data_IF_017762009598
#
_entry.id   IF_017762009598
#
_cell.length_a   1.000
_cell.length_b   1.000
_cell.length_c   1.000
_cell.angle_alpha   90.00
_cell.angle_beta   90.00
_cell.angle_gamma   90.00
#
_symmetry.space_group_name_H-M   'P 1'
#
loop_
_entity.id
_entity.type
_entity.pdbx_description
1 polymer ?
#
# COMPACT_ATOMS: atom_id res chain seq x y z
N UNK A 1 -80.11 -22.62 -11.48
CA UNK A 1 -82.03 -22.92 -10.37
C UNK A 1 -80.92 -22.72 -9.43
N UNK A 2 -81.90 -22.47 -8.41
CA UNK A 2 -81.83 -22.50 -7.10
C UNK A 2 -80.57 -21.34 -6.49
N UNK A 3 -81.11 -20.09 -6.20
CA UNK A 3 -80.84 -19.48 -4.50
C UNK A 3 -81.09 -20.15 -3.42
N UNK A 4 -79.74 -20.00 -2.31
CA UNK A 4 -80.24 -20.11 -0.96
C UNK A 4 -79.70 -19.36 -0.51
N UNK A 5 -80.25 -18.19 0.17
CA UNK A 5 -80.04 -16.87 0.68
C UNK A 5 -79.55 -17.27 2.78
N UNK A 6 -78.47 -16.95 2.68
CA UNK A 6 -77.85 -17.18 4.27
C UNK A 6 -77.59 -16.06 5.04
N UNK A 7 -78.37 -15.39 6.29
CA UNK A 7 -78.34 -14.53 7.07
C UNK A 7 -76.93 -14.75 7.70
N UNK A 8 -76.06 -13.82 7.76
CA UNK A 8 -75.09 -13.91 8.82
C UNK A 8 -75.04 -12.79 9.92
N UNK A 9 -75.31 -13.44 11.05
CA UNK A 9 -75.33 -12.61 12.27
C UNK A 9 -74.13 -11.69 12.87
N UNK A 10 -74.24 -10.72 13.46
CA UNK A 10 -73.13 -9.78 13.59
C UNK A 10 -72.19 -10.83 14.70
N UNK A 11 -71.11 -11.32 14.93
CA UNK A 11 -70.00 -11.52 16.12
C UNK A 11 -69.13 -10.54 16.62
N UNK A 12 -68.88 -10.27 17.25
CA UNK A 12 -67.96 -9.48 18.20
C UNK A 12 -66.86 -9.02 17.77
N UNK A 13 -66.35 -7.72 17.50
CA UNK A 13 -65.08 -6.69 17.69
C UNK A 13 -64.28 -7.39 18.32
N UNK A 14 -63.40 -8.14 18.36
CA UNK A 14 -62.21 -8.37 19.25
C UNK A 14 -61.61 -6.86 18.92
N UNK A 15 -60.59 -5.94 19.77
CA UNK A 15 -60.35 -5.37 20.22
C UNK A 15 -58.59 -5.86 19.86
N UNK A 16 -57.87 -5.93 18.39
CA UNK A 16 -56.61 -6.11 18.80
C UNK A 16 -55.61 -5.08 19.03
N UNK A 17 -55.17 -4.87 19.75
CA UNK A 17 -53.90 -4.19 20.30
C UNK A 17 -52.91 -4.19 18.96
N UNK A 18 -53.29 -2.93 18.41
CA UNK A 18 -51.63 -2.72 17.93
C UNK A 18 -50.62 -2.67 18.34
N UNK A 19 -49.19 -3.41 18.00
CA UNK A 19 -48.15 -3.14 18.96
C UNK A 19 -47.62 -1.85 18.59
N UNK A 20 -47.45 -1.19 19.39
CA UNK A 20 -46.30 0.45 19.37
C UNK A 20 -44.96 -0.26 19.39
N UNK A 21 -44.39 -0.51 17.87
CA UNK A 21 -43.37 -0.31 17.52
C UNK A 21 -42.66 0.46 17.93
N UNK A 22 -42.22 0.99 18.80
CA UNK A 22 -41.23 1.96 18.87
C UNK A 22 -40.11 1.93 18.29
N UNK A 23 -39.55 2.73 17.11
CA UNK A 23 -38.51 2.65 16.13
C UNK A 23 -37.43 2.74 17.52
N UNK A 24 -36.67 1.30 17.93
CA UNK A 24 -35.33 1.89 18.08
C UNK A 24 -33.98 2.98 17.38
N UNK A 25 -33.85 3.87 18.32
CA UNK A 25 -33.24 4.89 18.10
C UNK A 25 -32.03 4.43 16.66
N UNK A 26 -32.25 4.78 16.19
CA UNK A 26 -31.54 4.76 14.87
C UNK A 26 -30.32 5.28 15.41
N UNK A 27 -28.34 4.64 15.72
CA UNK A 27 -27.62 5.37 16.38
C UNK A 27 -27.11 6.40 14.62
N UNK A 28 -27.52 7.40 15.33
CA UNK A 28 -26.94 8.89 13.92
C UNK A 28 -25.97 8.34 13.77
N UNK A 29 -25.70 7.84 12.33
CA UNK A 29 -24.65 7.75 11.15
C UNK A 29 -23.75 9.39 11.53
N UNK A 30 -22.80 8.59 12.01
CA UNK A 30 -21.44 9.66 11.96
C UNK A 30 -21.54 10.69 10.61
N UNK A 31 -21.66 11.89 10.83
CA UNK A 31 -21.91 12.70 9.27
C UNK A 31 -20.61 11.90 8.47
N UNK A 32 -20.91 11.76 7.07
CA UNK A 32 -19.76 11.49 5.87
C UNK A 32 -18.46 12.18 6.14
N UNK A 33 -18.45 13.35 6.42
CA UNK A 33 -17.28 14.40 6.04
C UNK A 33 -16.80 14.53 7.52
N UNK A 34 -17.01 13.31 8.65
CA UNK A 34 -16.45 12.96 9.50
C UNK A 34 -15.61 11.80 8.87
N UNK A 35 -15.87 10.76 8.94
CA UNK A 35 -15.05 9.59 8.01
C UNK A 35 -13.91 9.81 6.86
N UNK A 36 -14.30 10.76 6.29
CA UNK A 36 -13.44 10.70 5.25
C UNK A 36 -12.30 11.63 5.89
N UNK A 37 -12.48 12.51 7.00
CA UNK A 37 -11.41 13.51 7.40
C UNK A 37 -10.19 12.54 8.43
N UNK A 38 -11.30 11.61 8.58
CA UNK A 38 -10.32 10.19 9.69
C UNK A 38 -9.42 9.13 8.93
N UNK A 39 -9.83 9.30 7.32
CA UNK A 39 -9.71 8.43 6.56
C UNK A 39 -8.06 9.11 6.02
N UNK A 40 -8.03 10.49 5.54
CA UNK A 40 -7.13 11.22 5.73
C UNK A 40 -6.01 11.37 6.60
N UNK A 41 -6.47 11.37 7.91
CA UNK A 41 -5.47 11.37 9.07
C UNK A 41 -4.64 9.99 9.04
N UNK A 42 -5.55 9.02 8.86
CA UNK A 42 -4.79 7.70 8.89
C UNK A 42 -3.96 7.50 7.43
N UNK A 43 -4.36 7.82 6.58
CA UNK A 43 -3.59 7.84 5.07
C UNK A 43 -2.41 9.12 5.35
N UNK A 44 -1.96 9.94 6.11
CA UNK A 44 -0.99 10.94 6.53
C UNK A 44 -0.41 10.29 6.93
N UNK A 45 -0.73 9.58 8.05
CA UNK A 45 -0.07 8.61 9.05
C UNK A 45 0.77 7.61 8.41
N UNK A 46 -0.13 7.12 7.77
CA UNK A 46 0.98 5.40 6.61
C UNK A 46 1.82 5.79 5.67
N UNK A 47 1.69 7.07 5.09
CA UNK A 47 2.59 7.41 3.76
C UNK A 47 3.80 8.61 4.31
N UNK A 48 3.58 9.17 5.58
CA UNK A 48 4.40 9.70 6.33
C UNK A 48 5.42 9.19 7.24
N UNK A 49 4.82 7.64 7.83
CA UNK A 49 5.54 6.95 8.68
C UNK A 49 6.91 5.84 7.33
N UNK A 50 5.90 5.84 6.23
CA UNK A 50 6.85 5.37 5.11
C UNK A 50 7.69 6.14 4.43
N UNK A 51 7.51 7.37 4.65
CA UNK A 51 8.47 8.34 4.12
C UNK A 51 9.71 8.74 5.04
N UNK A 52 9.70 8.44 6.26
CA UNK A 52 10.38 8.65 7.32
C UNK A 52 11.88 7.54 7.43
N UNK A 53 11.07 6.35 6.54
CA UNK A 53 11.82 5.04 6.46
C UNK A 53 13.69 5.20 6.47
N UNK A 54 13.87 6.03 5.76
CA UNK A 54 15.24 6.08 5.22
C UNK A 54 16.18 6.39 6.68
N UNK A 55 15.42 6.88 7.68
CA UNK A 55 15.95 7.82 8.92
C UNK A 55 15.94 6.37 9.75
N UNK A 56 14.91 5.52 10.03
CA UNK A 56 15.05 4.34 10.31
C UNK A 56 16.12 2.99 9.76
N UNK A 57 16.28 3.06 8.45
CA UNK A 57 17.49 2.31 8.44
C UNK A 57 18.70 2.66 8.23
N UNK A 58 19.14 4.13 9.13
CA UNK A 58 20.13 4.42 8.85
C UNK A 58 20.37 4.48 10.28
N UNK A 59 19.44 4.23 11.04
CA UNK A 59 20.03 3.90 12.60
C UNK A 59 20.03 2.45 13.32
N UNK A 60 19.85 1.64 11.81
CA UNK A 60 20.10 0.44 11.61
C UNK A 60 22.16 -0.17 11.52
N UNK A 61 22.45 1.03 10.98
CA UNK A 61 24.07 0.95 10.46
C UNK A 61 24.63 0.16 12.09
N UNK A 62 25.76 -0.31 11.30
CA UNK A 62 26.56 -0.68 10.53
C UNK A 62 25.59 -2.29 10.00
N UNK A 63 24.65 -2.85 9.95
CA UNK A 63 23.88 -3.96 9.91
C UNK A 63 23.70 -3.30 8.04
N UNK A 64 24.61 -4.48 7.24
CA UNK A 64 24.31 -4.87 5.81
C UNK A 64 22.47 -5.07 5.38
N UNK A 65 22.20 -4.65 4.47
CA UNK A 65 21.06 -4.56 3.76
C UNK A 65 20.35 -6.31 3.55
N UNK A 66 20.87 -7.18 3.52
CA UNK A 66 21.04 -8.38 3.97
C UNK A 66 20.42 -8.51 5.15
N UNK A 67 20.52 -8.55 6.23
CA UNK A 67 20.27 -8.86 7.85
C UNK A 67 19.73 -8.06 8.41
N UNK A 68 19.18 -6.60 7.48
CA UNK A 68 18.19 -5.63 8.21
C UNK A 68 16.35 -6.37 7.28
N UNK A 69 16.74 -6.48 6.26
CA UNK A 69 15.21 -7.15 5.41
C UNK A 69 15.10 -8.55 6.02
N UNK A 70 16.07 -9.69 6.24
CA UNK A 70 15.67 -10.72 6.88
C UNK A 70 15.16 -10.56 8.29
N UNK A 71 15.59 -9.95 9.43
CA UNK A 71 15.36 -9.35 10.39
C UNK A 71 13.58 -8.45 10.40
N UNK A 72 13.54 -7.96 9.04
CA UNK A 72 12.23 -7.11 8.73
C UNK A 72 11.12 -8.39 8.26
N UNK A 73 11.45 -9.39 7.91
CA UNK A 73 10.71 -10.44 7.53
C UNK A 73 10.39 -11.12 8.89
N UNK A 74 11.36 -11.49 9.42
CA UNK A 74 11.43 -12.44 10.52
C UNK A 74 10.29 -11.76 11.61
N UNK A 75 10.69 -10.45 11.99
CA UNK A 75 9.96 -9.69 13.35
C UNK A 75 8.68 -8.92 12.62
N UNK A 76 8.43 -8.89 11.38
CA UNK A 76 7.54 -8.63 10.70
C UNK A 76 5.91 -9.87 11.00
N UNK A 77 6.30 -11.13 10.73
CA UNK A 77 5.80 -12.52 10.70
C UNK A 77 5.37 -12.60 12.50
N UNK A 78 6.41 -12.44 13.61
CA UNK A 78 6.14 -12.45 14.60
C UNK A 78 4.97 -11.00 15.24
N UNK A 79 5.19 -10.32 14.70
CA UNK A 79 4.27 -9.05 14.90
C UNK A 79 2.42 -9.21 14.55
N UNK A 80 2.70 -9.77 13.50
CA UNK A 80 1.70 -10.19 12.76
C UNK A 80 0.95 -11.19 13.17
N UNK A 81 1.98 -12.49 13.71
CA UNK A 81 0.98 -13.69 14.31
C UNK A 81 1.09 -12.73 15.54
N UNK A 82 1.41 -11.88 16.44
CA UNK A 82 0.57 -11.30 18.01
C UNK A 82 -0.55 -11.19 17.29
N UNK A 83 -0.57 -9.79 16.40
CA UNK A 83 -1.43 -9.40 16.26
C UNK A 83 -3.12 -10.28 15.73
N UNK A 84 -2.58 -11.21 15.00
CA UNK A 84 -3.68 -11.98 14.80
C UNK A 84 -4.34 -12.94 15.90
N UNK A 85 -3.35 -13.69 16.87
CA UNK A 85 -3.99 -14.23 18.32
C UNK A 85 -4.54 -13.05 19.07
N UNK A 86 -4.34 -12.04 18.96
CA UNK A 86 -5.15 -10.59 19.77
C UNK A 86 -6.47 -10.50 19.28
N UNK A 87 -6.48 -10.91 17.91
CA UNK A 87 -7.29 -10.32 17.10
C UNK A 87 -8.74 -11.35 16.60
N UNK A 88 -7.90 -12.67 16.96
CA UNK A 88 -8.32 -13.97 16.70
C UNK A 88 -8.61 -14.74 15.07
N UNK A 89 -7.77 -13.84 14.59
CA UNK A 89 -7.58 -14.06 13.05
C UNK A 89 -7.30 -15.23 12.65
N UNK A 90 -6.53 -16.21 13.24
CA UNK A 90 -6.25 -17.47 13.00
C UNK A 90 -7.08 -18.09 12.09
N UNK A 91 -8.73 -18.41 12.25
CA UNK A 91 -9.38 -18.94 10.79
C UNK A 91 -9.53 -17.97 9.66
N UNK A 92 -9.14 -16.82 9.50
CA UNK A 92 -8.74 -16.23 8.07
C UNK A 92 -7.27 -16.43 7.54
N UNK A 93 -6.30 -16.52 8.93
CA UNK A 93 -4.65 -16.86 8.34
C UNK A 93 -5.39 -18.46 7.48
N UNK A 94 -5.43 -19.49 8.48
CA UNK A 94 -5.58 -20.49 7.93
C UNK A 94 -6.86 -21.37 6.33
N UNK A 95 -7.37 -20.20 6.09
CA UNK A 95 -8.39 -19.78 5.14
C UNK A 95 -7.53 -19.52 4.08
N UNK A 96 -6.56 -18.92 4.43
CA UNK A 96 -5.66 -18.19 2.87
C UNK A 96 -4.84 -19.28 2.85
N UNK A 97 -4.16 -20.31 3.76
CA UNK A 97 -2.89 -21.07 3.25
C UNK A 97 -3.81 -22.14 2.71
N UNK A 98 -5.20 -22.43 3.01
CA UNK A 98 -6.42 -23.57 2.25
C UNK A 98 -6.03 -23.04 0.94
N UNK A 99 -6.25 -21.85 0.36
CA UNK A 99 -6.78 -21.66 -0.72
C UNK A 99 -5.06 -21.53 -1.94
N UNK A 100 -5.37 -22.70 -2.41
CA UNK A 100 -3.59 -22.33 -3.63
C UNK A 100 -3.67 -21.24 -4.51
N UNK A 101 -4.95 -21.04 -4.35
CA UNK A 101 -4.66 -19.26 -5.62
C UNK A 101 -4.55 -18.61 -4.88
N UNK A 102 -4.64 -18.07 -3.42
CA UNK A 102 -4.27 -17.08 -2.40
C UNK A 102 -2.97 -17.34 -2.63
N UNK A 103 -1.98 -18.50 -1.74
CA UNK A 103 -1.03 -18.75 -1.63
C UNK A 103 -0.07 -18.50 -2.86
N UNK A 104 -0.52 -18.53 -4.10
CA UNK A 104 0.90 -18.90 -5.60
C UNK A 104 0.63 -17.13 -5.56
N UNK A 105 -0.73 -16.41 -5.44
CA UNK A 105 -0.55 -14.80 -5.37
C UNK A 105 0.20 -14.21 -4.64
N UNK A 106 0.17 -14.87 -3.39
CA UNK A 106 0.82 -13.79 -1.94
C UNK A 106 2.30 -14.38 -1.96
N UNK A 107 2.79 -15.75 -2.16
CA UNK A 107 3.81 -16.02 -2.88
C UNK A 107 4.74 -15.03 -3.69
N UNK A 108 4.02 -15.22 -4.55
CA UNK A 108 4.88 -13.77 -5.94
C UNK A 108 4.82 -12.78 -5.47
N UNK A 109 3.86 -12.23 -4.38
CA UNK A 109 3.55 -11.03 -4.24
C UNK A 109 4.54 -10.77 -3.10
N UNK A 110 4.76 -11.90 -2.35
CA UNK A 110 6.12 -12.33 -1.22
C UNK A 110 7.86 -11.52 -1.82
N UNK A 111 7.68 -12.49 -2.90
CA UNK A 111 9.13 -12.49 -4.09
C UNK A 111 9.44 -10.74 -4.47
N UNK A 112 8.12 -10.24 -5.03
CA UNK A 112 8.28 -8.80 -5.63
C UNK A 112 8.62 -7.88 -4.36
N UNK A 113 7.62 -7.79 -3.35
CA UNK A 113 7.83 -6.91 -2.01
C UNK A 113 9.51 -7.39 -1.48
N UNK A 114 9.76 -8.32 -1.78
CA UNK A 114 11.20 -8.51 -0.73
C UNK A 114 12.60 -8.27 -1.51
N UNK A 115 12.13 -8.40 -3.01
CA UNK A 115 13.02 -7.41 -3.92
C UNK A 115 12.91 -5.91 -3.90
N UNK A 116 12.19 -5.45 -3.59
CA UNK A 116 11.50 -3.99 -3.59
C UNK A 116 12.22 -3.53 -1.87
N UNK A 117 12.15 -4.55 -0.79
CA UNK A 117 12.58 -3.88 0.31
C UNK A 117 14.31 -3.83 0.27
N UNK A 118 14.95 -4.96 -0.13
CA UNK A 118 16.23 -5.24 -0.06
C UNK A 118 16.80 -4.01 -0.75
N UNK A 119 16.46 -3.92 -2.17
CA UNK A 119 16.79 -2.66 -2.99
C UNK A 119 16.99 -1.12 -2.96
N UNK A 120 15.06 -1.18 -1.74
CA UNK A 120 15.31 -0.05 -0.81
C UNK A 120 16.57 0.44 0.17
N UNK A 121 16.79 -0.83 0.63
CA UNK A 121 17.32 -0.50 2.16
C UNK A 121 18.77 -0.33 1.80
N UNK A 122 18.94 -1.44 0.52
CA UNK A 122 20.79 -1.08 -0.10
C UNK A 122 20.96 0.43 -0.75
N UNK A 123 19.29 0.86 -1.14
CA UNK A 123 19.79 2.27 -1.28
C UNK A 123 20.21 3.13 -0.31
N UNK A 124 18.98 2.89 0.54
CA UNK A 124 19.10 4.33 1.91
C UNK A 124 20.51 4.20 2.74
N UNK A 125 20.94 2.56 2.46
CA UNK A 125 22.34 2.16 3.40
C UNK A 125 23.88 2.62 2.71
N UNK A 126 23.38 2.71 1.16
CA UNK A 126 24.84 3.33 0.82
C UNK A 126 24.55 4.93 -0.16
N UNK A 127 23.88 5.45 0.16
CA UNK A 127 23.92 7.08 -0.18
C UNK A 127 23.03 7.23 -1.39
N UNK A 128 21.96 6.30 -1.57
CA UNK A 128 21.45 6.23 -2.99
C UNK A 128 19.85 6.72 -2.27
N UNK A 129 19.44 7.28 -1.38
CA UNK A 129 18.05 7.22 -1.06
C UNK A 129 17.66 8.57 -2.01
N UNK A 130 17.81 9.22 -2.60
CA UNK A 130 17.30 9.95 -3.39
C UNK A 130 17.19 9.08 -4.82
N UNK A 131 17.92 8.40 -5.16
CA UNK A 131 17.57 7.68 -6.47
C UNK A 131 16.12 6.86 -6.29
N UNK A 132 16.27 6.30 -4.71
CA UNK A 132 15.00 5.03 -4.75
C UNK A 132 13.96 6.65 -4.31
N UNK A 133 13.93 7.23 -4.25
CA UNK A 133 12.82 8.40 -3.93
C UNK A 133 12.20 8.44 -4.91
N UNK A 134 12.86 8.43 -6.44
CA UNK A 134 12.79 8.27 -7.80
C UNK A 134 12.23 7.30 -8.19
N UNK A 135 12.13 5.84 -8.04
CA UNK A 135 11.63 4.83 -8.50
C UNK A 135 10.16 5.19 -7.62
N UNK A 136 10.15 5.47 -6.58
CA UNK A 136 8.71 5.87 -5.98
C UNK A 136 8.16 6.53 -7.12
N UNK A 137 8.37 7.63 -7.13
CA UNK A 137 8.11 9.02 -7.70
C UNK A 137 7.70 8.24 -9.22
N UNK A 138 8.43 7.45 -10.13
CA UNK A 138 8.13 6.74 -11.51
C UNK A 138 6.81 5.47 -11.22
N UNK A 139 7.17 4.88 -9.91
CA UNK A 139 5.75 3.53 -9.94
C UNK A 139 4.37 3.67 -10.12
N UNK A 140 3.79 5.30 -10.12
CA UNK A 140 2.42 5.38 -11.03
C UNK A 140 2.37 4.53 -12.53
N UNK A 141 3.60 5.42 -13.09
CA UNK A 141 4.02 5.34 -14.79
C UNK A 141 4.13 4.16 -14.80
N UNK A 142 4.95 3.23 -13.87
CA UNK A 142 5.01 1.93 -14.17
C UNK A 142 3.56 1.16 -14.10
N UNK A 143 2.75 1.37 -13.28
CA UNK A 143 1.73 0.70 -12.56
C UNK A 143 0.61 0.87 -14.06
N UNK A 144 0.21 2.04 -14.92
CA UNK A 144 -0.40 2.45 -15.94
C UNK A 144 0.53 1.19 -17.24
N UNK A 145 1.78 1.35 -17.35
CA UNK A 145 2.56 0.63 -18.60
C UNK A 145 2.16 -0.64 -18.04
N UNK A 146 1.88 -1.14 -17.07
CA UNK A 146 1.25 -2.74 -16.45
C UNK A 146 -0.33 -2.92 -17.29
N UNK A 147 -1.11 -1.94 -16.72
CA UNK A 147 -2.22 -1.63 -17.24
C UNK A 147 -2.20 -2.06 -18.81
N UNK A 148 -1.40 -0.96 -19.19
CA UNK A 148 -1.77 -1.76 -20.92
C UNK A 148 -1.19 -2.87 -21.13
N UNK A 149 0.01 -3.12 -20.76
CA UNK A 149 0.70 -4.95 -21.47
C UNK A 149 -0.30 -5.73 -20.63
N UNK A 150 -0.43 -5.62 -19.45
CA UNK A 150 -0.63 -6.93 -19.16
C UNK A 150 -2.37 -7.03 -19.33
N UNK A 151 -3.13 -6.11 -18.74
CA UNK A 151 -4.89 -6.12 -19.03
C UNK A 151 -5.04 -5.11 -20.27
N UNK A 152 -4.04 -5.05 -21.10
CA UNK A 152 -4.79 -4.58 -22.52
C UNK A 152 -5.52 -3.80 -22.15
N UNK A 153 -5.44 -2.65 -21.31
CA UNK A 153 -6.22 -1.11 -21.27
C UNK A 153 -5.76 -0.33 -21.94
N UNK A 154 -6.89 0.44 -22.67
CA UNK A 154 -6.40 1.58 -23.23
C UNK A 154 -6.35 2.84 -23.08
N UNK A 155 -5.16 2.93 -23.09
CA UNK A 155 -4.82 4.67 -22.38
C UNK A 155 -5.74 5.83 -22.95
N UNK A 156 -6.22 6.84 -21.89
CA UNK A 156 -6.26 8.17 -22.05
C UNK A 156 -5.68 8.64 -22.89
N UNK A 157 -5.49 9.95 -23.64
CA UNK A 157 -4.29 10.32 -24.51
C UNK A 157 -3.19 10.98 -23.28
N UNK A 158 -3.77 11.90 -22.38
CA UNK A 158 -2.72 12.66 -21.26
C UNK A 158 -2.09 11.36 -20.38
N UNK A 159 -2.76 10.61 -20.46
CA UNK A 159 -1.53 8.94 -19.77
C UNK A 159 -0.41 9.22 -21.20
N UNK A 160 -0.99 8.61 -22.23
CA UNK A 160 0.14 8.31 -23.03
C UNK A 160 1.54 9.76 -22.84
N UNK A 161 0.35 10.82 -23.20
CA UNK A 161 1.93 11.99 -22.73
C UNK A 161 2.70 12.01 -21.59
N UNK A 162 1.84 11.64 -20.48
CA UNK A 162 2.63 11.28 -18.82
C UNK A 162 3.71 10.24 -18.97
N UNK A 163 3.29 9.05 -20.05
CA UNK A 163 4.07 7.74 -19.56
C UNK A 163 5.41 8.49 -21.02
N UNK A 164 4.96 9.10 -21.75
CA UNK A 164 6.34 9.92 -22.63
C UNK A 164 7.38 10.76 -22.13
N UNK A 165 6.36 11.69 -21.33
CA UNK A 165 7.38 12.30 -20.52
C UNK A 165 8.20 11.44 -19.58
N UNK A 166 8.02 10.48 -19.04
CA UNK A 166 8.15 9.78 -17.71
C UNK A 166 9.74 8.75 -18.17
N UNK A 167 9.25 8.54 -19.58
CA UNK A 167 10.28 8.14 -20.31
C UNK A 167 12.02 8.91 -20.86
N UNK A 168 11.62 10.31 -21.33
CA UNK A 168 12.50 11.01 -21.39
C UNK A 168 13.00 11.67 -20.02
N UNK A 169 12.39 11.46 -18.99
CA UNK A 169 13.02 11.66 -17.48
C UNK A 169 14.37 10.61 -17.43
N UNK A 170 13.86 9.32 -17.52
CA UNK A 170 14.15 7.76 -17.63
C UNK A 170 16.01 8.45 -18.07
N UNK A 171 15.37 8.69 -19.76
CA UNK A 171 17.26 8.86 -20.83
C UNK A 171 17.46 10.16 -20.22
N UNK A 172 17.20 11.13 -19.36
CA UNK A 172 18.01 12.14 -18.88
C UNK A 172 18.43 11.89 -18.06
N UNK A 173 18.16 11.49 -16.65
CA UNK A 173 18.57 10.82 -15.59
C UNK A 173 19.79 9.63 -15.94
N UNK A 174 19.48 8.74 -17.13
CA UNK A 174 20.76 8.11 -17.32
C UNK A 174 21.86 8.13 -17.54
N UNK A 175 21.66 9.71 -18.44
CA UNK A 175 22.77 10.44 -18.71
C UNK A 175 23.76 11.23 -17.81
N UNK A 176 22.93 11.66 -16.94
CA UNK A 176 23.04 12.45 -15.84
C UNK A 176 23.94 11.74 -14.90
N UNK A 177 23.46 10.79 -14.73
CA UNK A 177 24.15 9.54 -13.82
C UNK A 177 25.26 9.00 -14.04
N UNK A 178 25.16 8.62 -15.88
CA UNK A 178 26.16 8.00 -16.20
C UNK A 178 26.23 6.86 -16.26
N UNK A 179 25.05 6.23 -16.01
CA UNK A 179 24.93 4.67 -15.73
C UNK A 179 22.97 4.76 -15.92
N UNK A 180 22.50 3.87 -16.38
CA UNK A 180 20.96 3.34 -16.24
C UNK A 180 20.84 3.42 -14.68
N UNK A 181 19.51 4.58 -14.24
CA UNK A 181 19.18 4.57 -12.93
C UNK A 181 18.37 3.13 -11.93
N UNK A 182 19.19 2.45 -12.28
CA UNK A 182 18.66 0.93 -11.63
C UNK A 182 18.28 0.83 -10.81
N UNK A 183 18.43 1.29 -9.83
CA UNK A 183 17.74 1.24 -8.01
C UNK A 183 16.59 2.07 -8.51
N UNK A 184 16.02 2.83 -9.15
CA UNK A 184 14.72 3.18 -9.27
C UNK A 184 13.71 2.78 -9.81
N UNK A 185 14.07 1.85 -11.31
CA UNK A 185 13.71 1.68 -12.01
C UNK A 185 13.36 -0.49 -11.44
N UNK A 186 14.17 -0.79 -10.53
CA UNK A 186 13.51 -2.30 -9.69
C UNK A 186 13.09 -1.76 -8.90
N UNK A 187 12.93 -0.50 -8.51
CA UNK A 187 12.11 -0.04 -6.68
C UNK A 187 10.75 -0.29 -7.79
N UNK A 188 10.44 1.09 -8.80
CA UNK A 188 9.18 1.22 -9.84
C UNK A 188 8.41 -0.20 -10.33
N UNK A 189 9.65 -1.19 -10.92
CA UNK A 189 8.66 -2.29 -11.67
C UNK A 189 8.53 -3.37 -10.17
N UNK A 190 9.11 -3.69 -9.03
CA UNK A 190 8.97 -4.79 -7.96
C UNK A 190 7.53 -4.01 -7.39
N UNK A 191 7.16 -2.93 -7.06
CA UNK A 191 6.57 -2.36 -6.07
C UNK A 191 5.37 -2.06 -6.98
N UNK A 192 5.47 -1.90 -8.58
CA UNK A 192 4.52 -1.74 -9.10
C UNK A 192 3.53 -3.24 -10.13
N UNK A 193 4.51 -4.17 -9.89
CA UNK A 193 4.35 -5.25 -9.98
C UNK A 193 3.42 -6.14 -8.87
N UNK A 194 3.80 -5.60 -7.76
CA UNK A 194 3.41 -6.06 -6.54
C UNK A 194 1.81 -5.57 -5.97
N UNK A 195 2.19 -4.17 -6.57
CA UNK A 195 0.42 -4.21 -6.15
C UNK A 195 -0.66 -4.32 -7.25
N UNK A 196 -0.50 -5.32 -8.57
CA UNK A 196 -0.30 -5.59 -9.57
C UNK A 196 -1.18 -6.83 -8.46
N UNK A 197 -0.52 -7.55 -9.10
CA UNK A 197 -0.54 -9.15 -8.07
C UNK A 197 -1.58 -8.73 -6.59
N UNK A 198 -1.48 -8.20 -5.90
CA UNK A 198 -2.25 -7.91 -4.52
C UNK A 198 -3.71 -7.34 -5.17
N UNK A 199 -3.62 -6.81 -5.97
CA UNK A 199 -4.94 -6.29 -6.52
C UNK A 199 -5.94 -8.02 -6.69
N UNK A 200 -5.07 -8.56 -7.51
CA UNK A 200 -6.13 -9.79 -7.62
C UNK A 200 -6.90 -10.96 -6.80
N UNK A 201 -6.01 -9.89 -5.42
CA UNK A 201 -6.52 -10.89 -3.95
C UNK A 201 -7.20 -9.94 -3.36
N UNK A 202 -7.14 -8.41 -3.82
CA UNK A 202 -8.06 -7.67 -3.35
C UNK A 202 -9.64 -7.74 -2.74
N UNK A 203 -9.97 -7.01 -1.51
CA UNK A 203 -11.04 -7.81 -0.57
C UNK A 203 -11.13 -9.12 -0.29
N UNK A 204 -10.40 -10.03 -0.27
CA UNK A 204 -10.75 -11.53 -0.45
C UNK A 204 -9.62 -11.47 0.78
N UNK A 205 -8.62 -10.85 1.05
CA UNK A 205 -7.63 -11.01 2.26
C UNK A 205 -7.72 -10.15 2.95
N UNK A 206 -7.32 -9.51 4.46
CA UNK A 206 -7.19 -8.85 4.79
C UNK A 206 -5.52 -7.89 4.82
N UNK A 207 -4.78 -7.20 5.01
CA UNK A 207 -3.84 -7.03 5.19
C UNK A 207 -3.10 -7.24 6.03
N UNK A 208 -3.61 -7.78 7.23
CA UNK A 208 -2.94 -8.51 8.32
C UNK A 208 -2.49 -9.87 7.32
N UNK A 209 -3.40 -10.29 7.40
CA UNK A 209 -4.02 -11.87 7.09
C UNK A 209 -2.46 -11.87 5.37
N UNK A 210 -2.77 -11.30 5.05
CA UNK A 210 -1.72 -10.94 3.42
C UNK A 210 -0.43 -10.54 4.11
N UNK A 211 -0.07 -9.83 4.87
CA UNK A 211 1.29 -9.55 5.37
C UNK A 211 1.75 -10.83 6.02
N UNK A 212 0.82 -11.30 7.02
CA UNK A 212 1.17 -12.80 7.74
C UNK A 212 1.79 -13.99 6.81
N UNK A 213 1.02 -13.87 5.47
CA UNK A 213 1.31 -15.02 4.55
C UNK A 213 2.64 -14.69 3.73
N UNK A 214 2.84 -13.52 3.01
CA UNK A 214 4.33 -13.30 2.72
C UNK A 214 4.75 -13.15 3.27
N UNK A 215 5.20 -12.70 4.35
CA UNK A 215 6.46 -12.75 5.81
C UNK A 215 6.43 -14.31 5.99
N UNK A 216 5.27 -14.95 5.72
CA UNK A 216 5.39 -16.52 6.82
C UNK A 216 7.00 -17.47 5.32
N UNK A 217 5.69 -17.12 3.88
CA UNK A 217 6.53 -17.78 2.59
C UNK A 217 8.49 -17.59 2.80
N UNK A 218 8.27 -16.27 3.14
CA UNK A 218 9.89 -15.83 2.94
C UNK A 218 10.76 -15.75 4.31
N UNK A 219 9.90 -16.17 5.71
CA UNK A 219 11.01 -16.56 7.00
C UNK A 219 11.53 -17.95 6.58
N UNK A 220 11.46 -19.07 5.48
CA UNK A 220 12.67 -19.70 5.40
C UNK A 220 13.71 -19.48 4.96
N UNK A 221 13.62 -18.66 3.61
CA UNK A 221 14.66 -17.81 3.15
C UNK A 221 15.46 -16.55 4.05
N UNK A 222 14.64 -15.71 4.94
CA UNK A 222 14.77 -14.67 5.53
C UNK A 222 16.18 -15.54 6.86
N UNK A 223 15.57 -17.17 7.08
CA UNK A 223 16.33 -17.47 8.43
C UNK A 223 17.63 -17.82 7.56
N UNK A 224 17.69 -18.33 6.30
CA UNK A 224 19.12 -18.94 5.86
C UNK A 224 20.23 -17.40 5.30
N UNK A 225 19.07 -16.32 5.38
CA UNK A 225 20.17 -15.36 4.92
C UNK A 225 20.68 -14.92 6.11
N UNK A 226 19.93 -14.96 7.46
CA UNK A 226 20.72 -14.42 8.41
C UNK A 226 21.75 -15.72 9.27
N UNK A 227 21.46 -16.81 8.75
CA UNK A 227 22.75 -18.16 9.58
C UNK A 227 23.56 -17.54 8.27
N UNK A 228 23.96 -17.21 7.16
CA UNK A 228 24.82 -16.76 6.15
C UNK A 228 25.31 -15.96 6.71
N UNK A 229 24.98 -14.50 7.17
CA UNK A 229 25.31 -13.27 7.50
C UNK A 229 26.03 -13.17 8.92
N UNK A 230 25.49 -14.65 9.56
CA UNK A 230 26.02 -15.23 10.40
C UNK A 230 27.36 -15.53 10.73
N UNK A 231 27.60 -16.62 9.48
CA UNK A 231 28.64 -17.63 9.13
C UNK A 231 29.77 -16.49 8.32
N UNK A 232 29.08 -15.90 7.96
CA UNK A 232 30.51 -14.72 7.61
C UNK A 232 30.99 -13.62 8.46
N UNK A 233 30.65 -14.17 9.55
CA UNK A 233 31.07 -12.61 10.61
C UNK A 233 30.15 -11.42 10.48
N UNK A 234 29.20 -11.38 9.74
CA UNK A 234 28.76 -9.81 9.43
C UNK A 234 27.69 -9.77 10.21
N UNK A 235 27.12 -10.57 11.00
CA UNK A 235 25.84 -10.00 11.75
C UNK A 235 26.02 -9.30 12.86
N UNK A 236 25.13 -8.25 13.35
CA UNK A 236 25.26 -6.82 13.95
C UNK A 236 24.07 -7.44 15.00
N UNK A 237 23.20 -7.95 14.59
CA UNK A 237 21.69 -8.33 15.60
C UNK A 237 22.07 -8.50 16.96
N UNK A 238 23.43 -9.49 17.34
CA UNK A 238 22.82 -9.62 18.69
C UNK A 238 24.81 -9.21 19.30
N UNK A 239 25.79 -8.56 18.18
CA UNK A 239 26.84 -8.30 18.50
C UNK A 239 27.24 -6.57 18.75
N UNK A 240 26.10 -6.04 18.94
CA UNK A 240 26.05 -4.34 19.10
C UNK A 240 25.75 -3.96 20.43
N UNK A 241 25.07 -5.29 21.29
CA UNK A 241 24.25 -4.97 22.11
C UNK A 241 22.70 -5.09 22.22
N UNK A 242 21.86 -4.63 23.53
CA UNK A 242 21.15 -4.71 23.63
C UNK A 242 20.11 -3.99 22.83
N UNK A 243 20.34 -2.67 22.59
CA UNK A 243 19.70 -1.28 22.06
C UNK A 243 19.54 -1.79 20.47
N UNK A 244 20.54 -2.48 20.12
CA UNK A 244 20.53 -2.15 18.32
C UNK A 244 19.99 -3.46 18.26
N UNK A 245 19.90 -5.08 19.28
CA UNK A 245 18.74 -5.84 19.45
C UNK A 245 16.88 -5.22 18.84
N UNK A 246 17.00 -4.54 19.78
CA UNK A 246 15.56 -3.78 20.09
C UNK A 246 15.20 -3.02 19.29
N UNK A 247 16.47 -2.32 18.49
CA UNK A 247 16.35 -1.98 17.00
C UNK A 247 15.87 -2.44 15.75
N UNK A 248 16.42 -3.35 15.75
CA UNK A 248 16.50 -4.37 14.56
C UNK A 248 14.87 -4.83 14.86
N UNK A 249 14.64 -5.42 16.12
CA UNK A 249 13.36 -6.48 16.25
C UNK A 249 12.00 -5.17 16.05
N UNK A 250 12.28 -3.72 16.16
CA UNK A 250 11.05 -2.74 15.50
C UNK A 250 10.80 -3.09 14.47
N UNK A 251 11.50 -3.90 13.42
CA UNK A 251 11.16 -3.63 12.13
C UNK A 251 9.74 -4.20 11.82
N UNK A 252 9.46 -5.27 12.59
CA UNK A 252 8.30 -5.79 12.82
C UNK A 252 6.68 -4.63 13.22
N UNK A 253 6.86 -3.86 14.02
CA UNK A 253 6.29 -2.53 14.20
C UNK A 253 6.23 -1.95 13.19
N UNK A 254 7.34 -1.62 12.86
CA UNK A 254 8.00 -0.35 11.75
C UNK A 254 7.30 -0.55 10.36
N UNK A 255 7.43 -1.80 9.99
CA UNK A 255 6.40 -2.51 8.92
C UNK A 255 4.84 -2.70 8.75
N UNK A 256 4.49 -3.34 10.08
CA UNK A 256 2.91 -3.54 10.40
C UNK A 256 2.46 -2.45 10.45
N UNK A 257 2.85 -0.92 11.70
CA UNK A 257 1.58 -0.20 11.60
C UNK A 257 1.39 0.67 10.44
N UNK A 258 2.61 0.92 9.91
CA UNK A 258 1.70 1.99 8.70
C UNK A 258 0.83 1.55 7.79
N UNK A 259 1.03 -0.23 7.49
CA UNK A 259 -0.13 -0.98 6.47
C UNK A 259 -1.32 -0.76 7.37
N UNK A 260 -1.58 -0.69 8.41
CA UNK A 260 -2.92 -0.71 8.98
C UNK A 260 -3.53 0.54 9.34
N UNK A 261 -2.66 1.61 9.39
CA UNK A 261 -3.09 2.82 8.92
C UNK A 261 -3.50 3.17 7.16
N UNK A 262 -2.72 2.56 6.67
CA UNK A 262 -3.31 2.80 4.83
C UNK A 262 -4.45 1.42 5.24
N UNK A 263 -4.47 0.29 5.55
CA UNK A 263 -5.95 0.03 5.78
C UNK A 263 -6.66 0.43 6.16
N UNK A 264 -6.98 1.30 7.28
CA UNK A 264 -7.91 2.39 7.64
C UNK A 264 -8.33 3.13 6.59
N UNK A 265 -7.18 3.82 6.27
CA UNK A 265 -7.18 5.14 5.31
C UNK A 265 -8.32 4.36 3.94
N UNK A 266 -7.51 3.10 3.62
CA UNK A 266 -8.05 2.63 2.10
C UNK A 266 -10.03 1.66 2.32
N UNK A 267 -10.13 2.18 3.51
CA UNK A 267 -11.48 1.31 3.89
C UNK A 267 -12.46 2.87 4.06
N UNK A 268 -12.28 3.95 3.85
CA UNK A 268 -12.96 5.53 4.24
C UNK A 268 -12.60 6.62 2.87
N UNK A 269 -11.79 6.17 2.10
CA UNK A 269 -11.33 7.13 1.24
C UNK A 269 -11.37 6.42 -0.38
N UNK A 270 -12.05 7.19 -1.27
CA UNK A 270 -11.75 7.34 -2.29
C UNK A 270 -10.38 6.35 -3.28
N UNK A 271 -10.69 5.90 -4.14
CA UNK A 271 -9.40 5.03 -4.83
C UNK A 271 -8.35 6.85 -5.07
N UNK A 272 -8.96 8.03 -5.63
CA UNK A 272 -8.26 8.96 -6.11
C UNK A 272 -7.79 10.19 -4.59
N UNK A 273 -8.52 9.82 -3.53
CA UNK A 273 -7.70 10.25 -2.37
C UNK A 273 -6.61 9.34 -1.98
N UNK A 274 -6.14 7.79 -1.61
CA UNK A 274 -5.13 6.98 -1.76
C UNK A 274 -4.15 7.74 -2.47
N UNK A 275 -4.54 7.69 -4.02
CA UNK A 275 -3.17 7.84 -4.88
C UNK A 275 -2.99 9.12 -5.06
N UNK A 276 -3.25 10.05 -4.26
CA UNK A 276 -3.18 11.60 -4.21
C UNK A 276 -2.50 11.79 -3.06
N UNK A 277 -2.72 11.06 -2.10
CA UNK A 277 -1.89 10.99 -0.38
C UNK A 277 -0.19 10.03 -0.72
N UNK A 278 -0.63 8.73 -1.57
CA UNK A 278 0.94 8.36 -1.71
C UNK A 278 1.94 9.17 -2.43
N UNK A 279 1.64 10.33 -2.80
CA UNK A 279 2.73 11.07 -3.66
C UNK A 279 3.90 11.64 -2.22
N UNK A 280 2.99 11.51 -0.73
CA UNK A 280 3.61 12.16 0.06
C UNK A 280 5.04 11.20 0.19
N UNK A 281 4.82 10.15 0.21
CA UNK A 281 6.36 9.09 0.59
C UNK A 281 7.39 9.04 0.24
N UNK A 282 7.07 8.95 -1.21
CA UNK A 282 8.75 9.89 -2.18
C UNK A 282 9.17 11.23 -1.80
N UNK A 283 8.13 11.94 -1.83
CA UNK A 283 8.36 13.45 -1.26
C UNK A 283 9.24 13.67 -0.21
N UNK A 284 8.42 12.62 1.27
CA UNK A 284 9.14 12.98 2.65
C UNK A 284 10.58 12.25 1.86
N UNK A 285 10.65 10.97 1.66
CA UNK A 285 11.89 10.55 1.65
C UNK A 285 13.16 11.18 0.91
N UNK A 286 12.65 12.12 -0.40
CA UNK A 286 13.26 12.98 -1.17
C UNK A 286 13.89 14.19 -0.21
N UNK A 287 12.84 14.73 0.55
CA UNK A 287 13.61 15.81 1.35
C UNK A 287 14.42 15.46 2.59
N UNK A 288 14.21 14.44 2.85
CA UNK A 288 14.82 13.57 4.23
C UNK A 288 16.42 13.08 3.92
N UNK A 289 16.34 12.52 2.65
CA UNK A 289 17.47 12.06 1.38
C UNK A 289 18.68 13.85 1.35
N UNK A 290 18.00 14.79 1.29
CA UNK A 290 18.72 15.67 0.92
C UNK A 290 18.95 16.68 2.08
N UNK A 291 18.11 16.79 2.70
CA UNK A 291 17.96 17.83 4.24
C UNK A 291 18.42 16.94 5.29
N UNK A 292 18.29 15.48 5.66
CA UNK A 292 18.97 15.01 7.18
C UNK A 292 20.63 13.83 6.81
N UNK A 293 20.29 13.26 5.34
CA UNK A 293 20.84 11.97 4.88
C UNK A 293 22.40 12.89 3.65
N UNK A 294 22.44 14.06 3.99
CA UNK A 294 23.36 15.35 3.15
C UNK A 294 23.18 14.71 1.48
N UNK A 295 22.35 14.06 1.05
CA UNK A 295 22.54 13.35 -0.34
C UNK A 295 22.75 14.46 -1.69
N UNK A 296 24.03 14.95 -2.20
CA UNK A 296 23.92 16.12 -2.79
C UNK A 296 22.93 15.71 -4.32
N UNK A 297 22.75 16.79 -5.40
CA UNK A 297 22.12 16.59 -6.57
C UNK A 297 22.58 17.64 -7.48
N UNK A 298 23.22 17.23 -8.33
CA UNK A 298 24.04 17.85 -9.57
C UNK A 298 22.65 18.76 -10.03
N UNK A 299 22.57 19.78 -11.36
CA UNK A 299 21.68 20.26 -11.97
C UNK A 299 20.82 19.40 -12.89
N UNK A 300 21.74 18.62 -13.24
CA UNK A 300 20.95 17.62 -14.93
C UNK A 300 20.20 16.53 -13.72
N UNK A 301 20.38 16.43 -12.54
CA UNK A 301 19.56 15.14 -11.82
C UNK A 301 18.14 16.20 -11.43
N UNK A 302 17.85 17.44 -11.13
CA UNK A 302 16.98 18.35 -10.51
C UNK A 302 16.33 18.47 -11.98
N UNK A 303 16.88 18.43 -12.97
CA UNK A 303 16.16 18.59 -14.56
C UNK A 303 15.24 17.41 -14.07
N UNK A 304 16.16 16.11 -14.40
CA UNK A 304 15.25 14.67 -14.42
C UNK A 304 14.41 14.47 -13.61
N UNK A 305 14.39 14.95 -12.10
CA UNK A 305 13.15 15.01 -10.82
C UNK A 305 11.80 15.65 -11.62
N UNK A 306 12.10 17.16 -12.41
CA UNK A 306 11.67 18.28 -12.45
C UNK A 306 11.00 17.37 -13.86
N UNK A 307 11.66 17.19 -14.42
CA UNK A 307 10.66 15.75 -15.97
C UNK A 307 9.53 15.19 -15.46
N UNK A 308 10.05 14.42 -14.09
CA UNK A 308 9.48 12.91 -13.70
C UNK A 308 8.32 13.93 -12.87
N UNK A 309 8.28 15.00 -12.17
CA UNK A 309 7.39 15.56 -11.73
C UNK A 309 6.34 16.52 -12.42
N UNK A 310 6.90 16.96 -13.39
CA UNK A 310 5.53 17.40 -14.58
C UNK A 310 4.60 16.04 -14.75
N UNK A 311 5.57 14.57 -15.22
CA UNK A 311 4.75 13.51 -15.59
C UNK A 311 3.54 13.51 -15.10
N UNK A 312 4.17 13.22 -13.55
CA UNK A 312 3.07 13.21 -12.34
C UNK A 312 1.85 13.74 -11.78
N UNK A 313 2.04 15.58 -12.50
CA UNK A 313 1.34 16.57 -12.38
C UNK A 313 0.27 16.20 -13.76
N UNK A 314 1.13 15.79 -14.94
CA UNK A 314 0.18 15.65 -16.05
C UNK A 314 -1.13 14.11 -15.57
N UNK A 315 -0.72 12.75 -14.72
CA UNK A 315 -0.83 11.73 -14.33
C UNK A 315 -2.62 12.23 -13.44
N UNK A 316 -1.86 12.87 -12.46
CA UNK A 316 -2.96 13.60 -11.06
C UNK A 316 -4.28 14.22 -11.91
N UNK A 317 -3.63 15.61 -12.45
CA UNK A 317 -4.94 16.09 -14.02
C UNK A 317 -5.60 15.31 -14.30
N UNK A 318 -4.95 14.49 -15.09
CA UNK A 318 -6.49 13.31 -15.82
C UNK A 318 -7.12 12.42 -14.64
N UNK A 319 -6.30 11.89 -13.52
CA UNK A 319 -6.81 11.60 -12.99
C UNK A 319 -8.45 11.92 -12.09
N UNK A 320 -7.78 13.35 -11.60
CA UNK A 320 -9.18 14.60 -10.97
C UNK A 320 -9.91 14.72 -11.94
N UNK A 321 -9.66 14.75 -13.28
CA UNK A 321 -10.68 15.34 -14.18
C UNK A 321 -11.93 13.97 -14.50
N UNK A 322 -10.73 13.05 -14.64
CA UNK A 322 -11.69 12.13 -14.85
C UNK A 322 -12.89 11.07 -13.62
N UNK A 323 -11.99 11.81 -12.41
CA UNK A 323 -12.81 11.65 -10.82
C UNK A 323 -14.25 12.45 -11.43
N UNK A 324 -14.04 13.94 -11.55
CA UNK A 324 -15.20 14.52 -11.73
C UNK A 324 -16.22 14.26 -12.35
N UNK A 325 -15.73 13.82 -13.75
CA UNK A 325 -16.79 13.20 -15.11
C UNK A 325 -17.82 11.67 -14.69
N UNK A 326 -17.36 11.37 -14.02
CA UNK A 326 -17.36 9.88 -13.55
C UNK A 326 -18.35 10.40 -12.30
N UNK A 327 -18.14 11.10 -11.14
CA UNK A 327 -19.01 11.78 -10.43
C UNK A 327 -20.33 12.51 -10.59
N UNK A 328 -20.03 13.41 -11.89
CA UNK A 328 -21.17 14.18 -12.83
C UNK A 328 -21.98 13.33 -13.24
N UNK A 329 -21.46 12.51 -13.94
CA UNK A 329 -22.57 11.25 -14.84
C UNK A 329 -23.49 10.42 -13.57
N UNK A 330 -22.55 10.02 -12.52
CA UNK A 330 -23.78 8.95 -11.17
C UNK A 330 -24.55 10.36 -10.88
N UNK A 331 -24.34 12.01 -10.47
CA UNK A 331 -25.38 12.14 -9.86
C UNK A 331 -26.61 12.49 -11.09
N UNK A 332 -26.19 12.50 -12.42
CA UNK A 332 -27.23 12.95 -13.43
C UNK A 332 -28.56 11.96 -13.07
N UNK A 333 -27.50 10.65 -13.24
CA UNK A 333 -28.74 9.43 -13.34
C UNK A 333 -29.24 9.10 -12.28
N UNK A 334 -28.84 9.24 -11.27
CA UNK A 334 -29.55 9.70 -9.70
C UNK A 334 -30.87 10.98 -9.70
N UNK A 335 -30.53 11.85 -10.94
CA UNK A 335 -31.50 12.62 -10.78
C UNK A 335 -32.64 12.16 -11.80
N UNK A 336 -32.55 11.31 -12.42
CA UNK A 336 -33.60 11.11 -13.68
C UNK A 336 -34.02 9.91 -13.21
N UNK A 337 -33.57 9.11 -12.39
CA UNK A 337 -34.17 8.04 -11.73
C UNK A 337 -35.13 8.04 -10.49
#
# INVERSE_FOLDING_TARGET
>A
MSVVMGIVTPSQAKTDRIPTNHPKTAKAAKPARSEAATGVLYGIGAYGLWGMMPIYFMLLLPANSIEIVANRVVWSLIFCALIITVSRGWGKMAAAFKSRRIMGTLTIAGFLIVINWLTYVFAVTSGNAIEASLGYFINPLVSVLIGVLVLKEKLRPLQWVAVGIGFVAVVVLTFSYGKLPWIALVLAASFGSYGFVKNRVGGKVDAITSLSVETAVLTPLAIVAMIVVTVLGQATLTGLGPGHFWLMASAGIVTAVPLLFFGASASRLSMTGIGLLQFMTPLIQFLVAINLLGERMSVERWIGFAIVWLALGILIVDMLVTYRRTTKLRKNIQVQA
#
